data_IF_858296845066
#
_entry.id   IF_858296845066
#
_cell.length_a   1.000
_cell.length_b   1.000
_cell.length_c   1.000
_cell.angle_alpha   90.00
_cell.angle_beta   90.00
_cell.angle_gamma   90.00
#
_symmetry.space_group_name_H-M   'P 1'
#
loop_
_entity.id
_entity.type
_entity.pdbx_description
1 polymer ?
#
# COMPACT_ATOMS: atom_id res chain seq x y z
N UNK A 1 35.81 14.20 0.94
CA UNK A 1 35.03 13.05 0.50
C UNK A 1 34.54 11.83 1.62
N UNK A 2 33.49 12.09 1.52
CA UNK A 2 33.04 11.31 2.53
C UNK A 2 32.05 10.26 1.89
N UNK A 3 32.51 8.94 1.91
CA UNK A 3 31.33 7.29 1.54
C UNK A 3 30.13 7.34 1.45
N UNK A 4 29.57 7.40 0.17
CA UNK A 4 27.82 7.17 0.29
C UNK A 4 27.90 5.49 0.19
N UNK A 5 27.90 5.02 1.18
CA UNK A 5 28.20 3.63 1.44
C UNK A 5 27.00 2.97 2.34
N UNK A 6 25.91 3.55 2.84
CA UNK A 6 25.34 2.69 3.80
C UNK A 6 23.73 2.05 3.49
N UNK A 7 23.45 2.95 2.72
CA UNK A 7 22.53 2.71 1.81
C UNK A 7 22.19 1.10 1.74
N UNK A 8 22.90 0.74 0.93
CA UNK A 8 22.73 -1.25 0.27
C UNK A 8 23.05 -2.26 1.25
N UNK A 9 23.51 -1.82 2.27
CA UNK A 9 24.07 -2.20 3.19
C UNK A 9 23.26 -2.83 4.41
N UNK A 10 22.21 -1.70 4.49
CA UNK A 10 21.17 -1.93 5.47
C UNK A 10 20.16 -3.18 5.08
N UNK A 11 19.92 -2.91 3.50
CA UNK A 11 19.32 -3.88 2.73
C UNK A 11 19.56 -5.40 3.07
N UNK A 12 20.55 -5.46 2.85
CA UNK A 12 21.83 -6.77 3.33
C UNK A 12 21.35 -7.54 4.56
N UNK A 13 21.30 -6.45 5.70
CA UNK A 13 21.18 -7.18 6.94
C UNK A 13 19.50 -7.85 7.24
N UNK A 14 18.44 -7.55 6.53
CA UNK A 14 17.33 -8.30 6.53
C UNK A 14 17.02 -9.34 6.03
N UNK A 15 17.73 -9.78 5.47
CA UNK A 15 17.77 -11.52 4.95
C UNK A 15 17.39 -12.22 5.42
N UNK A 16 17.07 -12.03 6.99
CA UNK A 16 16.30 -13.46 7.67
C UNK A 16 14.47 -12.79 8.23
N UNK A 17 13.95 -11.61 7.76
CA UNK A 17 12.53 -11.09 8.27
C UNK A 17 12.90 -10.77 6.30
N UNK A 18 11.79 -11.56 5.58
CA UNK A 18 10.79 -11.33 4.41
C UNK A 18 10.27 -9.40 4.96
N UNK A 19 11.03 -8.48 4.20
CA UNK A 19 10.42 -6.99 4.01
C UNK A 19 10.49 -6.43 2.80
N UNK A 20 9.34 -6.25 2.52
CA UNK A 20 9.10 -5.41 1.04
C UNK A 20 9.06 -4.09 1.28
N UNK A 21 9.93 -3.41 0.71
CA UNK A 21 10.29 -1.86 0.65
C UNK A 21 9.73 -1.52 -0.43
N UNK A 22 8.88 -0.57 -0.53
CA UNK A 22 8.36 0.69 -1.46
C UNK A 22 8.89 2.47 -1.15
N UNK A 23 9.59 2.65 -1.83
CA UNK A 23 10.11 4.03 -1.58
C UNK A 23 8.98 4.97 -2.10
N UNK A 24 7.73 5.76 -1.53
CA UNK A 24 7.19 6.71 -2.43
C UNK A 24 7.73 7.68 -2.53
N UNK A 25 8.20 7.97 -4.07
CA UNK A 25 9.26 8.69 -4.52
C UNK A 25 9.13 10.08 -4.22
N UNK A 26 8.06 11.07 -3.74
CA UNK A 26 7.81 12.51 -3.18
C UNK A 26 7.46 12.73 -2.02
N UNK A 27 7.55 11.74 -1.25
CA UNK A 27 6.86 11.74 0.47
C UNK A 27 7.96 12.04 1.39
N UNK A 28 9.49 11.75 1.42
CA UNK A 28 10.03 11.37 2.47
C UNK A 28 9.53 10.27 3.49
N UNK A 29 8.51 9.37 2.81
CA UNK A 29 7.60 8.57 3.38
C UNK A 29 8.58 7.18 2.65
N UNK A 30 8.98 6.48 3.72
CA UNK A 30 9.45 5.02 2.79
C UNK A 30 8.26 3.81 3.80
N UNK A 31 7.29 3.54 2.78
CA UNK A 31 6.08 2.37 3.34
C UNK A 31 7.00 0.62 3.08
N UNK A 32 6.76 -0.08 4.07
CA UNK A 32 7.38 -1.27 4.14
C UNK A 32 6.51 -2.26 5.05
N UNK A 33 6.45 -3.30 3.93
CA UNK A 33 5.81 -4.61 4.08
C UNK A 33 6.85 -5.77 5.21
N UNK A 34 6.45 -6.02 6.37
CA UNK A 34 7.41 -7.04 7.38
C UNK A 34 6.00 -8.20 7.02
N UNK A 35 6.87 -9.21 7.62
CA UNK A 35 6.21 -10.73 8.19
C UNK A 35 5.42 -10.50 9.06
N UNK A 36 3.97 -10.46 9.39
CA UNK A 36 3.09 -9.85 10.69
C UNK A 36 3.87 -10.11 11.92
N UNK A 37 4.53 -11.44 12.10
CA UNK A 37 5.04 -11.75 13.46
C UNK A 37 5.89 -10.94 13.84
N UNK A 38 7.19 -10.89 12.88
CA UNK A 38 8.34 -9.74 12.62
C UNK A 38 7.70 -8.36 13.34
N UNK A 39 7.10 -8.40 12.29
CA UNK A 39 7.01 -6.46 12.77
C UNK A 39 6.25 -6.54 14.07
N UNK A 40 5.15 -7.32 14.29
CA UNK A 40 4.47 -7.37 16.02
C UNK A 40 5.86 -7.33 17.08
N UNK A 41 7.11 -8.35 17.30
CA UNK A 41 8.30 -8.18 17.64
C UNK A 41 9.06 -6.87 17.12
N UNK A 42 9.22 -6.51 16.71
CA UNK A 42 9.67 -4.83 16.34
C UNK A 42 9.48 -3.94 17.08
N UNK A 43 7.74 -3.87 16.98
CA UNK A 43 6.61 -3.28 17.44
C UNK A 43 6.30 -3.20 19.10
N UNK A 44 6.92 -4.40 19.75
CA UNK A 44 6.89 -4.87 20.70
C UNK A 44 4.91 -4.95 21.30
N UNK A 45 4.51 -5.26 20.21
CA UNK A 45 2.95 -5.59 20.41
C UNK A 45 2.60 -6.96 20.27
N UNK A 46 1.38 -7.12 20.59
CA UNK A 46 0.33 -8.40 20.04
C UNK A 46 0.62 -8.84 18.53
N UNK A 47 0.88 -9.62 18.24
CA UNK A 47 0.95 -10.07 16.66
C UNK A 47 -0.68 -9.94 16.21
N UNK A 48 -1.89 -10.14 16.80
CA UNK A 48 -2.83 -10.03 16.53
C UNK A 48 -3.89 -9.43 17.28
N UNK A 49 -5.07 -8.68 16.63
CA UNK A 49 -5.94 -7.85 17.27
C UNK A 49 -7.77 -8.41 17.12
N UNK A 50 -8.79 -7.87 17.07
CA UNK A 50 -9.91 -8.20 16.59
C UNK A 50 -10.33 -6.77 16.48
N UNK A 51 -11.26 -6.67 15.24
CA UNK A 51 -11.96 -5.93 14.30
C UNK A 51 -10.92 -5.35 13.75
N UNK A 52 -11.84 -3.95 12.96
CA UNK A 52 -11.83 -3.40 11.66
C UNK A 52 -10.57 -1.88 13.12
N UNK A 53 -9.48 -2.07 11.89
CA UNK A 53 -7.89 -0.93 12.67
C UNK A 53 -8.31 0.51 12.61
N UNK A 54 -9.30 1.04 11.53
CA UNK A 54 -10.02 2.42 11.34
C UNK A 54 -9.09 3.11 10.57
N UNK A 55 -8.24 2.18 9.64
CA UNK A 55 -6.88 2.58 8.88
C UNK A 55 -7.57 1.78 7.66
N UNK A 56 -7.01 2.70 6.18
CA UNK A 56 -6.58 2.11 5.21
C UNK A 56 -5.63 2.73 4.54
N UNK A 57 -5.33 1.80 3.81
CA UNK A 57 -3.73 2.33 2.36
C UNK A 57 -4.70 2.55 0.92
N UNK A 58 -5.05 3.92 0.56
CA UNK A 58 -5.35 3.46 -1.00
C UNK A 58 -3.90 3.79 -1.95
N UNK A 59 -4.35 3.33 -2.85
CA UNK A 59 -3.55 3.14 -4.11
C UNK A 59 -4.30 3.54 -5.48
N UNK A 60 -4.01 4.81 -5.69
CA UNK A 60 -4.43 5.64 -7.12
C UNK A 60 -4.41 5.14 -8.06
N UNK A 61 -5.01 4.81 -8.97
CA UNK A 61 -4.92 4.34 -10.46
C UNK A 61 -5.00 5.87 -11.48
N UNK A 62 -4.84 5.17 -12.26
CA UNK A 62 -4.82 6.37 -13.47
C UNK A 62 -6.22 6.17 -14.07
N UNK A 63 -6.67 5.50 -14.55
CA UNK A 63 -7.90 4.23 -15.11
C UNK A 63 -8.67 3.76 -14.30
N UNK A 64 -9.97 4.04 -14.53
CA UNK A 64 -10.86 3.41 -14.32
C UNK A 64 -11.41 1.81 -14.38
N UNK A 65 -10.85 1.41 -14.81
CA UNK A 65 -10.51 -0.28 -15.58
C UNK A 65 -9.41 -0.54 -14.50
N UNK A 66 -8.38 -0.12 -14.54
CA UNK A 66 -7.31 -0.36 -13.32
C UNK A 66 -7.80 -0.90 -12.44
N UNK A 67 -8.72 -0.61 -11.64
CA UNK A 67 -9.45 -0.84 -10.18
C UNK A 67 -9.49 -2.15 -10.08
N UNK A 68 -9.86 -2.74 -11.08
CA UNK A 68 -10.07 -3.73 -11.37
C UNK A 68 -9.30 -4.85 -12.07
N UNK A 69 -8.73 -4.65 -12.27
CA UNK A 69 -6.92 -5.01 -12.79
C UNK A 69 -5.66 -5.37 -11.46
N UNK A 70 -5.84 -4.43 -10.57
CA UNK A 70 -5.34 -4.45 -9.52
C UNK A 70 -6.20 -5.03 -8.69
N UNK A 71 -7.20 -5.49 -8.83
CA UNK A 71 -7.87 -6.24 -7.06
C UNK A 71 -7.81 -7.74 -7.83
N UNK A 72 -7.72 -8.00 -9.02
CA UNK A 72 -7.71 -9.71 -9.66
C UNK A 72 -5.70 -9.71 -9.35
N UNK A 73 -4.90 -8.97 -9.38
CA UNK A 73 -3.43 -9.33 -9.29
C UNK A 73 -3.67 -8.97 -7.50
N UNK A 74 -3.69 -8.43 -6.91
CA UNK A 74 -4.54 -8.80 -5.01
C UNK A 74 -4.78 -9.94 -5.02
N UNK A 75 -5.49 -10.69 -5.42
CA UNK A 75 -6.57 -11.90 -5.20
C UNK A 75 -5.30 -13.06 -5.56
N UNK A 76 -4.90 -12.82 -6.95
CA UNK A 76 -4.00 -13.90 -7.19
C UNK A 76 -2.94 -13.55 -6.09
N UNK A 77 -2.64 -13.01 -5.64
CA UNK A 77 -1.20 -12.66 -4.38
C UNK A 77 -1.57 -13.26 -3.25
N UNK A 78 -2.82 -13.73 -3.20
CA UNK A 78 -3.12 -14.09 -1.66
C UNK A 78 -4.17 -12.89 -0.61
N UNK A 79 -4.13 -12.20 -1.59
CA UNK A 79 -5.59 -11.11 -0.92
C UNK A 79 -6.95 -11.51 -0.97
N UNK A 80 -7.27 -11.19 -0.19
CA UNK A 80 -8.89 -10.92 0.18
C UNK A 80 -9.86 -9.97 -0.34
N UNK A 81 -10.08 -10.24 -1.38
CA UNK A 81 -11.20 -9.42 -1.52
C UNK A 81 -12.81 -8.70 -0.84
N UNK A 82 -12.79 -7.40 -0.71
CA UNK A 82 -12.90 -7.28 1.09
C UNK A 82 -14.71 -6.58 0.45
N UNK A 83 -14.18 -5.70 -1.00
CA UNK A 83 -15.09 -5.18 -2.03
C UNK A 83 -15.16 -5.32 -3.34
N UNK A 84 -15.67 -5.51 -4.09
CA UNK A 84 -15.67 -6.05 -5.55
C UNK A 84 -15.60 -4.52 -6.33
N UNK A 85 -14.86 -3.79 -7.34
CA UNK A 85 -14.68 -2.98 -7.99
C UNK A 85 -16.12 -2.01 -8.25
N UNK A 86 -16.38 -0.59 -7.86
CA UNK A 86 -17.71 -0.31 -8.00
C UNK A 86 -17.83 1.21 -8.15
N UNK A 87 -18.51 1.70 -8.60
CA UNK A 87 -18.94 3.33 -8.10
C UNK A 87 -18.95 3.80 -6.30
N UNK A 88 -18.70 4.86 -6.58
CA UNK A 88 -18.05 5.53 -4.77
C UNK A 88 -19.02 6.45 -4.67
N UNK A 89 -19.16 6.63 -3.73
CA UNK A 89 -20.28 7.99 -2.83
C UNK A 89 -19.42 8.85 -3.07
N UNK A 90 -18.48 9.17 -3.61
CA UNK A 90 -17.41 10.09 -3.53
C UNK A 90 -17.07 10.89 -4.69
N UNK A 91 -17.75 10.24 -5.92
CA UNK A 91 -17.60 10.34 -7.13
C UNK A 91 -16.59 9.32 -8.34
N UNK A 92 -16.01 8.94 -7.55
CA UNK A 92 -14.92 7.91 -8.55
C UNK A 92 -15.15 6.17 -8.44
N UNK A 93 -14.78 5.43 -8.39
CA UNK A 93 -14.67 4.18 -8.66
C UNK A 93 -13.37 3.25 -7.57
N UNK A 94 -14.03 2.74 -6.57
CA UNK A 94 -12.77 2.11 -5.66
C UNK A 94 -13.82 0.18 -5.52
N UNK A 95 -12.46 -0.48 -4.90
CA UNK A 95 -12.82 -1.32 -4.43
C UNK A 95 -11.71 -1.65 -3.48
N UNK A 96 -11.93 -2.65 -2.45
CA UNK A 96 -11.01 -3.01 -1.01
C UNK A 96 -10.50 -4.60 -1.13
N UNK A 97 -9.47 -4.74 -1.05
CA UNK A 97 -8.67 -6.08 -0.57
C UNK A 97 -7.86 -5.95 0.96
N UNK A 98 -8.08 -6.76 1.67
CA UNK A 98 -7.32 -7.37 2.98
C UNK A 98 -6.03 -8.28 2.21
N UNK A 99 -4.44 -7.87 2.86
CA UNK A 99 -3.38 -8.50 2.17
C UNK A 99 -3.36 -9.71 3.36
N UNK A 100 -2.40 -10.67 2.98
CA UNK A 100 -2.49 -11.85 4.22
C UNK A 100 -2.05 -11.31 5.71
N UNK A 101 -1.87 -10.10 5.65
CA UNK A 101 -1.88 -9.77 7.35
C UNK A 101 -2.64 -8.79 7.53
N UNK A 102 -4.08 -8.82 6.95
CA UNK A 102 -5.36 -7.95 7.25
C UNK A 102 -5.25 -6.69 7.16
N UNK A 103 -4.41 -6.19 6.71
CA UNK A 103 -4.25 -4.78 6.24
C UNK A 103 -5.17 -4.30 5.21
N UNK A 104 -5.53 -3.18 5.39
CA UNK A 104 -7.41 -3.27 4.42
C UNK A 104 -6.42 -1.89 3.23
N UNK A 105 -6.59 -2.29 2.31
CA UNK A 105 -5.84 -1.75 1.38
C UNK A 105 -7.15 -0.75 0.18
N UNK A 106 -7.60 0.13 -0.19
CA UNK A 106 -8.34 0.67 -1.40
C UNK A 106 -7.48 0.91 -2.31
N UNK A 107 -8.61 0.19 -3.36
CA UNK A 107 -7.54 0.69 -5.14
C UNK A 107 -8.68 1.44 -5.54
N UNK A 108 -8.28 2.53 -5.79
CA UNK A 108 -9.10 4.03 -5.76
C UNK A 108 -8.89 4.67 -7.33
N UNK A 109 -9.84 4.77 -7.98
CA UNK A 109 -10.09 5.64 -9.26
C UNK A 109 -10.27 6.92 -9.01
N UNK A 110 -9.96 8.17 -9.17
CA UNK A 110 -10.34 9.85 -8.44
C UNK A 110 -10.57 10.32 -9.67
N UNK A 111 -11.60 10.57 -10.18
CA UNK A 111 -11.51 11.77 -11.14
C UNK A 111 -10.73 13.13 -10.92
N UNK A 112 -11.64 13.08 -9.62
CA UNK A 112 -10.11 14.63 -9.11
C UNK A 112 -9.60 14.66 -9.01
N UNK A 113 -8.49 13.40 -9.24
CA UNK A 113 -6.62 13.51 -8.97
C UNK A 113 -6.11 13.66 -9.99
N UNK A 114 -5.36 14.14 -9.70
CA UNK A 114 -4.12 14.14 -10.43
C UNK A 114 -2.82 13.21 -10.26
N UNK A 115 -2.38 12.06 -10.92
CA UNK A 115 -1.23 11.15 -10.83
C UNK A 115 0.07 12.07 -11.80
N UNK A 116 1.27 12.37 -11.08
CA UNK A 116 2.20 12.73 -11.83
C UNK A 116 2.83 11.59 -12.27
N UNK A 117 3.94 12.12 -13.22
CA UNK A 117 4.70 11.29 -13.71
C UNK A 117 5.67 10.57 -12.99
N UNK A 118 5.87 11.34 -11.81
CA UNK A 118 6.85 10.57 -10.68
C UNK A 118 5.94 10.31 -9.56
N UNK A 119 4.84 9.45 -10.24
CA UNK A 119 3.73 8.98 -9.13
C UNK A 119 2.98 9.49 -8.18
N UNK A 120 3.06 11.12 -7.51
CA UNK A 120 2.76 11.84 -6.62
C UNK A 120 1.27 12.28 -7.03
N UNK A 121 0.16 12.20 -6.02
CA UNK A 121 -1.00 12.33 -6.05
C UNK A 121 -1.32 13.33 -5.57
N UNK A 122 -2.16 14.59 -6.56
CA UNK A 122 -2.46 15.69 -6.19
C UNK A 122 -4.00 15.68 -6.66
N UNK A 123 -5.17 16.38 -5.45
CA UNK A 123 -6.58 16.54 -6.27
C UNK A 123 -6.23 17.80 -7.22
N UNK A 124 -6.81 18.08 -8.04
CA UNK A 124 -6.90 18.99 -8.98
C UNK A 124 -7.59 19.74 -7.87
N UNK A 125 -6.92 21.16 -8.00
CA UNK A 125 -7.39 22.50 -7.41
C UNK A 125 -8.69 22.55 -7.59
N UNK A 126 -9.64 23.07 -6.58
CA UNK A 126 -11.13 23.42 -7.14
C UNK A 126 -11.07 25.11 -7.79
#
# INVERSE_FOLDING_TARGET
MVHNGGGKDRAQRFHRLAAFFVELVNGGIVFALFGRQALAEDAKVAPYGEGFSGVALAHNVREKSEVDEVLAEAEAAGGRIMRPGGDAFWGGYTGYFADPDNNLWEVAWNPDGIIGEDGSFHFSAG
#
